data_IF_977452880528
#
_entry.id   IF_977452880528
#
_cell.length_a   1.000
_cell.length_b   1.000
_cell.length_c   1.000
_cell.angle_alpha   90.00
_cell.angle_beta   90.00
_cell.angle_gamma   90.00
#
_symmetry.space_group_name_H-M   'P 1'
#
loop_
_entity.id
_entity.type
_entity.pdbx_description
1 polymer ?
#
# COMPACT_ATOMS: atom_id res chain seq x y z
N UNK A 1 -6.02 74.98 58.55
CA UNK A 1 -7.35 74.53 58.93
C UNK A 1 -8.05 73.48 58.42
N UNK A 2 -8.27 72.29 59.02
CA UNK A 2 -8.44 70.95 58.67
C UNK A 2 -9.51 70.71 57.11
N UNK A 3 -9.44 69.56 56.76
CA UNK A 3 -10.11 68.21 57.28
C UNK A 3 -10.19 67.16 56.03
N UNK A 4 -9.55 65.86 56.92
CA UNK A 4 -9.54 64.53 56.14
C UNK A 4 -11.03 64.30 55.39
N UNK A 5 -10.80 63.55 54.34
CA UNK A 5 -11.74 62.28 54.13
C UNK A 5 -10.63 61.44 53.20
N UNK A 6 -10.86 60.25 54.31
CA UNK A 6 -10.69 58.76 54.37
C UNK A 6 -11.09 58.25 52.72
N UNK A 7 -11.27 57.04 51.80
CA UNK A 7 -10.73 55.76 52.42
C UNK A 7 -10.41 54.92 51.31
N UNK A 8 -9.54 54.19 50.90
CA UNK A 8 -9.77 53.22 50.19
C UNK A 8 -8.54 52.45 49.79
N UNK A 9 -8.19 51.26 50.26
CA UNK A 9 -7.16 50.17 49.41
C UNK A 9 -7.55 49.56 48.55
N UNK A 10 -7.01 49.35 47.62
CA UNK A 10 -6.42 47.76 46.76
C UNK A 10 -5.24 47.84 45.86
N UNK A 11 -4.07 47.05 46.11
CA UNK A 11 -2.91 46.87 45.32
C UNK A 11 -3.54 46.13 44.22
N UNK A 12 -3.39 46.90 43.14
CA UNK A 12 -3.25 45.53 41.88
C UNK A 12 -1.86 45.49 41.61
N UNK A 13 -1.78 44.07 40.79
CA UNK A 13 -0.52 44.00 40.98
C UNK A 13 -0.15 44.39 38.97
N UNK A 14 1.49 44.36 38.83
CA UNK A 14 1.35 44.84 37.53
C UNK A 14 1.48 43.77 36.78
N UNK A 15 0.97 43.68 35.84
CA UNK A 15 0.44 43.36 34.67
C UNK A 15 1.03 44.11 33.30
N UNK A 16 2.37 44.07 33.40
CA UNK A 16 2.86 44.78 32.29
C UNK A 16 4.55 44.61 32.29
N UNK A 17 4.62 43.23 32.00
CA UNK A 17 6.08 43.06 31.66
C UNK A 17 6.46 41.33 31.20
N UNK A 18 5.87 40.94 30.59
CA UNK A 18 5.95 39.59 29.92
C UNK A 18 5.53 39.03 28.38
N UNK A 19 6.23 39.89 27.60
CA UNK A 19 6.07 39.77 26.16
C UNK A 19 7.04 38.69 26.26
N UNK A 20 7.45 37.76 26.40
CA UNK A 20 7.67 36.68 26.19
C UNK A 20 8.18 36.46 24.92
N UNK A 21 9.28 36.72 24.39
CA UNK A 21 9.75 36.08 23.08
C UNK A 21 9.37 34.81 22.93
N UNK A 22 8.23 34.46 22.34
CA UNK A 22 8.45 33.30 21.80
C UNK A 22 9.44 32.71 20.95
N UNK A 23 9.96 32.15 21.42
CA UNK A 23 11.08 31.76 20.37
C UNK A 23 10.29 30.60 19.43
N UNK A 24 9.79 31.37 18.23
CA UNK A 24 9.29 30.02 17.53
C UNK A 24 10.13 29.19 17.32
N UNK A 25 10.11 27.83 17.64
CA UNK A 25 11.08 26.71 17.05
C UNK A 25 10.96 26.63 15.91
N UNK A 26 12.04 26.75 15.61
CA UNK A 26 12.85 26.26 14.56
C UNK A 26 11.87 25.36 13.42
N UNK A 27 11.13 25.22 12.02
CA UNK A 27 10.11 24.50 11.93
C UNK A 27 11.21 23.42 11.52
N UNK A 28 10.77 22.28 12.48
CA UNK A 28 11.18 20.59 12.66
C UNK A 28 11.59 20.06 11.30
N UNK A 29 12.64 20.05 10.82
CA UNK A 29 13.27 19.19 9.56
C UNK A 29 12.43 18.22 9.06
N UNK A 30 12.13 18.13 8.04
CA UNK A 30 11.17 16.91 8.06
C UNK A 30 12.32 15.85 7.93
N UNK A 31 12.58 15.27 8.84
CA UNK A 31 13.28 13.84 8.95
C UNK A 31 12.66 12.52 8.34
N UNK A 32 13.54 11.84 7.46
CA UNK A 32 13.48 10.77 6.85
C UNK A 32 12.99 10.00 7.60
N UNK A 33 11.47 9.14 7.12
CA UNK A 33 11.09 8.28 8.38
C UNK A 33 11.39 6.98 8.23
N UNK A 34 12.84 6.60 8.12
CA UNK A 34 13.32 5.43 8.05
C UNK A 34 13.03 4.56 8.70
N UNK A 35 12.75 4.47 9.91
CA UNK A 35 12.32 3.50 10.89
C UNK A 35 10.57 3.09 10.00
N UNK A 36 9.92 3.77 9.70
CA UNK A 36 8.71 3.21 8.74
C UNK A 36 8.35 2.83 7.86
N UNK A 37 9.82 3.47 6.36
CA UNK A 37 9.94 3.16 5.11
C UNK A 37 10.44 1.69 5.26
N UNK A 38 11.64 1.34 6.49
CA UNK A 38 11.93 0.43 6.64
C UNK A 38 10.99 -1.27 7.14
N UNK A 39 10.20 -0.80 7.69
CA UNK A 39 9.43 -1.47 8.61
C UNK A 39 8.18 -2.13 7.42
N UNK A 40 7.53 -1.17 6.55
CA UNK A 40 6.96 -1.20 5.11
C UNK A 40 7.86 -1.74 4.21
N UNK A 41 8.99 -1.84 3.60
CA UNK A 41 9.52 -2.33 3.11
C UNK A 41 10.13 -3.96 3.70
N UNK A 42 10.43 -4.02 4.99
CA UNK A 42 10.65 -5.47 5.13
C UNK A 42 9.24 -6.54 5.70
N UNK A 43 8.18 -5.64 5.97
CA UNK A 43 6.73 -6.18 6.14
C UNK A 43 6.00 -6.82 4.30
N UNK A 44 6.00 -5.92 3.61
CA UNK A 44 5.44 -5.98 2.27
C UNK A 44 6.24 -7.54 1.67
N UNK A 45 7.76 -7.14 1.83
CA UNK A 45 8.55 -8.48 1.47
C UNK A 45 8.37 -9.82 1.61
N UNK A 46 8.30 -9.94 3.39
CA UNK A 46 8.04 -10.94 3.96
C UNK A 46 6.66 -11.68 3.88
N UNK A 47 5.66 -10.67 3.98
CA UNK A 47 4.22 -11.13 4.59
C UNK A 47 3.49 -11.31 3.41
N UNK A 48 3.90 -10.05 2.53
CA UNK A 48 2.82 -10.43 1.25
C UNK A 48 3.72 -11.03 0.18
N UNK A 49 4.63 -10.18 -0.19
CA UNK A 49 5.74 -11.56 -1.60
C UNK A 49 6.01 -12.07 -1.08
N UNK A 50 6.87 -13.14 0.05
CA UNK A 50 6.85 -14.05 0.43
C UNK A 50 5.83 -15.03 0.91
N UNK A 51 5.03 -14.85 1.00
CA UNK A 51 3.67 -15.24 1.20
C UNK A 51 3.75 -16.78 -0.18
N UNK A 52 3.40 -16.58 -1.34
CA UNK A 52 3.16 -17.93 -2.29
C UNK A 52 4.98 -18.90 -2.41
N UNK A 53 6.20 -18.00 -2.25
CA UNK A 53 7.19 -18.31 -1.81
C UNK A 53 7.36 -19.62 -0.69
N UNK A 54 6.70 -18.69 0.19
CA UNK A 54 6.91 -20.31 1.49
C UNK A 54 5.91 -21.17 1.77
N UNK A 55 4.91 -21.00 0.62
CA UNK A 55 3.71 -22.11 0.51
C UNK A 55 4.04 -22.79 -0.83
N UNK A 56 5.40 -22.86 -1.21
CA UNK A 56 5.92 -23.48 -1.85
C UNK A 56 6.73 -24.41 -1.62
N UNK A 57 7.66 -23.89 -0.40
CA UNK A 57 8.67 -24.21 -0.12
C UNK A 57 8.51 -25.42 1.26
N UNK A 58 7.20 -25.20 1.78
CA UNK A 58 7.09 -25.92 2.79
C UNK A 58 6.08 -26.58 2.55
N UNK A 59 6.08 -28.03 3.12
CA UNK A 59 6.01 -29.31 2.72
C UNK A 59 4.00 -28.83 3.22
N UNK A 60 3.27 -30.35 2.45
CA UNK A 60 2.20 -30.36 2.84
C UNK A 60 1.63 -31.26 4.14
N UNK A 61 2.19 -32.01 4.87
CA UNK A 61 2.48 -32.66 5.70
C UNK A 61 2.20 -31.85 6.82
N UNK A 62 3.19 -30.76 6.90
CA UNK A 62 3.23 -29.56 8.14
C UNK A 62 1.81 -28.37 8.16
N UNK A 63 1.37 -28.19 6.97
CA UNK A 63 0.46 -28.01 6.35
C UNK A 63 -0.90 -28.62 5.83
N UNK A 64 -1.73 -29.09 6.46
CA UNK A 64 -2.72 -29.79 5.69
C UNK A 64 -3.84 -28.58 4.99
N UNK A 65 -4.59 -29.89 3.98
CA UNK A 65 -5.53 -28.81 3.30
C UNK A 65 -6.42 -28.19 4.14
N UNK A 66 -6.99 -29.07 4.81
CA UNK A 66 -8.09 -28.04 6.06
C UNK A 66 -7.57 -27.64 7.19
N UNK A 67 -6.48 -26.86 6.98
CA UNK A 67 -5.75 -26.54 8.09
C UNK A 67 -5.11 -24.72 7.79
N UNK A 68 -4.96 -24.03 8.35
CA UNK A 68 -4.61 -22.79 7.99
C UNK A 68 -2.82 -22.83 7.37
N UNK A 69 -2.44 -22.60 6.30
CA UNK A 69 -0.82 -22.89 6.53
C UNK A 69 -0.26 -21.90 6.37
N UNK A 70 1.56 -21.64 6.52
CA UNK A 70 2.16 -20.36 6.94
C UNK A 70 1.63 -19.12 5.51
N UNK A 71 1.24 -19.69 4.93
CA UNK A 71 1.09 -18.33 3.79
C UNK A 71 -0.27 -17.42 4.25
N UNK A 72 -1.50 -18.18 5.09
CA UNK A 72 -2.44 -17.43 5.96
C UNK A 72 -1.94 -16.88 7.10
N UNK A 73 -1.06 -17.77 8.32
CA UNK A 73 -0.40 -16.59 9.36
C UNK A 73 0.24 -15.46 8.54
N UNK A 74 1.29 -15.23 7.20
CA UNK A 74 2.00 -14.30 6.86
C UNK A 74 1.16 -13.85 6.98
N UNK A 75 -0.06 -13.51 5.91
CA UNK A 75 -0.88 -12.68 5.82
C UNK A 75 -2.38 -12.48 6.75
N UNK A 76 -2.08 -13.19 7.61
CA UNK A 76 -3.19 -12.60 8.81
C UNK A 76 -2.53 -11.17 9.80
N UNK A 77 -0.62 -11.66 9.61
CA UNK A 77 0.17 -10.91 10.21
C UNK A 77 -0.14 -9.57 9.19
N UNK A 78 0.17 -9.64 8.00
CA UNK A 78 0.08 -8.52 7.23
C UNK A 78 -1.29 -7.51 7.22
N UNK A 79 -2.41 -7.90 7.63
CA UNK A 79 -3.67 -7.68 7.81
C UNK A 79 -3.71 -6.97 9.51
N UNK A 80 -2.74 -7.30 10.37
CA UNK A 80 -2.69 -6.36 11.75
C UNK A 80 -1.45 -5.30 11.43
N UNK A 81 -0.27 -5.79 10.45
CA UNK A 81 0.64 -5.03 10.68
C UNK A 81 0.90 -4.01 10.06
N UNK A 82 0.22 -4.00 8.37
CA UNK A 82 0.01 -3.32 7.67
C UNK A 82 -1.28 -2.01 7.93
N UNK A 83 -2.24 -2.32 8.36
CA UNK A 83 -2.94 -0.95 9.19
C UNK A 83 -2.52 -0.30 10.28
N UNK A 84 -1.43 -0.83 10.83
CA UNK A 84 -0.70 -0.01 12.14
C UNK A 84 0.26 0.83 11.60
N UNK A 85 0.94 0.20 9.90
CA UNK A 85 1.92 1.24 9.52
C UNK A 85 1.49 2.41 9.40
N UNK A 86 0.25 1.87 8.14
CA UNK A 86 -0.39 2.96 7.53
C UNK A 86 -0.84 3.96 8.66
N UNK A 87 -1.31 3.88 9.31
CA UNK A 87 -1.81 4.99 10.62
C UNK A 87 -0.69 5.65 10.81
N UNK A 88 0.66 4.48 11.22
CA UNK A 88 1.71 5.69 12.37
C UNK A 88 2.15 6.36 10.59
N UNK A 89 2.03 6.33 9.30
CA UNK A 89 2.42 6.73 8.25
C UNK A 89 1.55 8.17 8.57
N UNK A 90 0.60 8.39 8.27
CA UNK A 90 -0.51 9.64 8.88
C UNK A 90 0.20 10.34 9.88
N UNK A 91 -0.17 9.46 11.05
CA UNK A 91 0.63 10.32 12.54
C UNK A 91 1.74 10.99 12.09
N UNK A 92 2.77 10.72 11.36
CA UNK A 92 3.69 11.53 10.78
C UNK A 92 3.34 12.82 10.08
N UNK A 93 2.55 12.47 9.08
CA UNK A 93 2.44 13.33 7.84
C UNK A 93 2.54 14.89 8.75
N UNK A 94 3.03 15.80 7.97
CA UNK A 94 2.61 17.24 8.33
C UNK A 94 1.45 17.87 8.04
N UNK A 95 0.21 17.39 7.02
CA UNK A 95 -1.25 17.76 6.91
C UNK A 95 -1.97 17.15 7.89
N UNK A 96 -2.62 17.91 8.60
CA UNK A 96 -3.79 17.58 9.51
C UNK A 96 -5.01 16.80 8.11
N UNK A 97 -5.18 15.43 8.11
CA UNK A 97 -6.26 14.65 7.55
C UNK A 97 -7.53 14.49 8.31
N UNK A 98 -8.72 14.63 7.82
CA UNK A 98 -9.72 14.18 8.54
C UNK A 98 -9.68 12.34 9.45
N UNK A 99 -9.77 12.68 10.45
CA UNK A 99 -9.59 11.52 11.35
C UNK A 99 -10.60 10.50 11.02
N UNK A 100 -11.70 10.71 10.71
CA UNK A 100 -12.77 9.68 9.85
C UNK A 100 -12.55 9.23 8.53
N UNK A 101 -11.88 10.06 7.77
CA UNK A 101 -11.32 9.33 6.33
C UNK A 101 -10.19 8.45 5.97
N UNK A 102 -9.23 8.51 7.33
CA UNK A 102 -8.20 7.90 7.50
C UNK A 102 -8.86 6.75 8.47
N UNK A 103 -9.87 6.54 9.13
CA UNK A 103 -10.30 5.58 9.95
C UNK A 103 -11.22 4.78 8.82
N UNK A 104 -11.78 5.41 8.08
CA UNK A 104 -13.28 4.70 7.12
C UNK A 104 -12.08 3.79 6.16
N UNK A 105 -11.06 4.35 5.64
CA UNK A 105 -10.03 3.87 5.09
C UNK A 105 -9.35 2.78 5.29
N UNK A 106 -8.77 2.87 6.49
CA UNK A 106 -7.98 1.46 7.41
C UNK A 106 -9.16 0.43 8.00
N UNK A 107 -9.97 0.94 7.88
CA UNK A 107 -11.24 -0.24 7.95
C UNK A 107 -11.43 -0.85 6.75
N UNK A 108 -12.07 -0.24 5.56
CA UNK A 108 -12.51 -0.60 4.31
C UNK A 108 -11.22 -1.63 3.69
N UNK A 109 -9.93 -1.13 4.10
CA UNK A 109 -8.74 -1.55 3.52
C UNK A 109 -8.53 -3.15 4.64
N UNK A 110 -8.64 -2.80 5.72
CA UNK A 110 -8.49 -4.38 6.54
C UNK A 110 -10.07 -5.61 6.09
N UNK A 111 -11.38 -4.86 5.74
CA UNK A 111 -12.02 -5.53 5.45
C UNK A 111 -11.58 -6.56 3.89
N UNK A 112 -11.25 -5.64 3.28
CA UNK A 112 -10.46 -5.85 1.87
C UNK A 112 -9.34 -7.49 1.75
N UNK A 113 -8.43 -6.77 2.28
CA UNK A 113 -7.20 -7.61 3.00
C UNK A 113 -7.86 -8.94 3.35
N UNK A 114 -8.95 -8.82 4.58
CA UNK A 114 -9.52 -10.22 4.93
C UNK A 114 -10.13 -10.89 3.93
N UNK A 115 -10.92 -10.44 2.98
CA UNK A 115 -11.84 -11.15 1.86
C UNK A 115 -10.62 -11.65 0.77
N UNK A 116 -9.60 -11.05 0.81
CA UNK A 116 -8.02 -11.70 -0.01
C UNK A 116 -7.38 -12.50 0.68
N UNK A 117 -7.69 -12.41 1.47
CA UNK A 117 -6.91 -13.64 2.64
C UNK A 117 -7.53 -14.69 2.75
N UNK A 118 -9.17 -14.86 3.06
CA UNK A 118 -10.22 -16.20 2.52
C UNK A 118 -10.18 -16.83 0.80
N UNK A 119 -10.01 -15.70 -0.14
CA UNK A 119 -9.65 -15.91 -1.42
C UNK A 119 -8.48 -16.80 -1.76
N UNK A 120 -7.34 -16.41 -1.48
CA UNK A 120 -5.83 -16.39 -1.45
C UNK A 120 -5.66 -17.71 -1.21
N UNK A 121 -5.95 -17.65 0.17
CA UNK A 121 -5.98 -19.41 0.84
C UNK A 121 -6.34 -20.56 -0.05
N UNK A 122 -7.93 -20.39 -0.10
CA UNK A 122 -8.62 -21.34 -1.04
C UNK A 122 -8.09 -21.52 -2.32
N UNK A 123 -7.60 -20.49 -2.96
CA UNK A 123 -6.69 -20.34 -4.85
C UNK A 123 -5.95 -21.39 -4.31
N UNK A 124 -4.89 -21.45 -3.50
CA UNK A 124 -3.40 -21.94 -3.02
C UNK A 124 -4.00 -23.73 -3.26
N UNK A 125 -5.05 -23.76 -2.30
CA UNK A 125 -4.86 -25.19 -1.97
C UNK A 125 -6.03 -25.56 -3.51
N UNK A 126 -6.84 -25.17 -4.07
CA UNK A 126 -6.86 -25.66 -5.53
C UNK A 126 -5.91 -25.91 -6.11
N UNK A 127 -4.90 -25.00 -6.18
CA UNK A 127 -3.58 -24.75 -7.60
C UNK A 127 -2.55 -26.17 -6.66
N UNK A 128 -2.55 -26.20 -5.51
CA UNK A 128 -2.53 -28.01 -5.04
C UNK A 128 -3.10 -29.13 -5.43
N UNK A 129 -3.66 -29.11 -6.11
CA UNK A 129 -5.09 -30.26 -6.31
C UNK A 129 -4.87 -30.22 -7.85
N UNK A 130 -4.16 -28.76 -8.38
CA UNK A 130 -3.94 -29.00 -10.08
C UNK A 130 -4.59 -28.35 -10.57
N UNK A 131 -5.45 -26.90 -10.18
CA UNK A 131 -6.17 -25.84 -10.84
C UNK A 131 -5.16 -24.84 -11.37
N UNK A 132 -5.02 -24.78 -12.39
CA UNK A 132 -4.53 -23.93 -13.63
C UNK A 132 -5.38 -22.25 -13.24
N UNK A 133 -4.18 -21.45 -13.15
CA UNK A 133 -4.54 -20.08 -12.82
C UNK A 133 -4.53 -19.63 -13.97
N UNK A 134 -4.41 -20.07 -15.16
CA UNK A 134 -4.27 -19.10 -16.68
C UNK A 134 -5.66 -19.54 -17.18
N UNK A 135 -6.29 -20.55 -16.81
CA UNK A 135 -7.67 -20.93 -17.28
C UNK A 135 -8.97 -20.00 -15.69
N UNK A 136 -10.47 -19.43 -16.48
CA UNK A 136 -11.10 -19.15 -15.89
C UNK A 136 -11.90 -20.01 -15.09
N UNK A 137 -12.44 -19.82 -13.71
CA UNK A 137 -13.32 -20.54 -12.79
C UNK A 137 -13.64 -21.83 -13.11
N UNK A 138 -14.70 -21.95 -14.22
CA UNK A 138 -15.76 -22.53 -15.62
C UNK A 138 -14.77 -23.14 -15.91
N UNK A 139 -14.04 -22.96 -16.56
CA UNK A 139 -13.12 -23.62 -18.08
C UNK A 139 -11.88 -24.80 -17.03
N UNK A 140 -11.86 -24.59 -15.58
CA UNK A 140 -11.16 -24.95 -14.97
C UNK A 140 -11.14 -26.58 -15.08
N UNK A 141 -10.27 -27.62 -15.10
CA UNK A 141 -11.07 -29.15 -15.06
C UNK A 141 -11.21 -29.77 -14.10
N UNK A 142 -10.80 -29.12 -12.82
CA UNK A 142 -10.77 -29.86 -11.66
C UNK A 142 -11.79 -29.00 -10.54
N UNK A 143 -13.01 -27.79 -11.32
CA UNK A 143 -13.94 -27.22 -10.75
C UNK A 143 -15.16 -27.97 -11.62
N UNK A 144 -15.06 -28.19 -13.12
CA UNK A 144 -15.96 -29.08 -13.78
C UNK A 144 -16.45 -29.86 -13.37
N UNK A 145 -15.73 -31.02 -12.62
CA UNK A 145 -16.32 -32.18 -12.32
C UNK A 145 -16.66 -32.24 -10.79
N UNK A 146 -16.86 -31.23 -10.23
CA UNK A 146 -17.53 -30.86 -8.92
C UNK A 146 -18.94 -30.85 -9.19
N UNK A 147 -19.68 -31.90 -8.14
CA UNK A 147 -21.36 -32.07 -8.28
C UNK A 147 -21.64 -31.58 -6.45
N UNK A 148 -22.63 -30.92 -6.30
CA UNK A 148 -23.75 -30.66 -7.42
C UNK A 148 -23.01 -29.19 -8.20
N UNK A 149 -23.43 -29.19 -9.85
CA UNK A 149 -23.34 -28.09 -10.54
C UNK A 149 -23.34 -27.07 -9.79
N UNK A 150 -23.90 -26.14 -9.13
CA UNK A 150 -24.26 -25.20 -8.08
C UNK A 150 -22.97 -24.49 -6.92
N UNK A 151 -22.39 -25.47 -7.32
CA UNK A 151 -21.07 -25.57 -6.33
C UNK A 151 -20.14 -24.47 -6.83
N UNK A 152 -19.89 -24.75 -8.78
CA UNK A 152 -19.30 -23.76 -9.47
C UNK A 152 -19.25 -22.29 -9.27
N UNK A 153 -21.05 -22.16 -9.18
CA UNK A 153 -21.20 -20.90 -8.93
C UNK A 153 -20.89 -20.26 -7.61
N UNK A 154 -20.83 -20.99 -6.77
CA UNK A 154 -20.04 -20.43 -5.31
C UNK A 154 -18.63 -20.33 -5.19
N UNK A 155 -18.23 -21.30 -6.15
CA UNK A 155 -16.34 -20.52 -6.53
C UNK A 155 -16.88 -19.47 -7.14
N UNK A 156 -17.13 -19.41 -8.34
CA UNK A 156 -17.00 -18.10 -9.17
C UNK A 156 -17.51 -16.87 -7.94
N UNK A 157 -18.29 -17.07 -7.01
CA UNK A 157 -18.28 -15.71 -6.22
C UNK A 157 -17.54 -15.71 -5.23
N UNK A 158 -16.90 -16.43 -4.89
CA UNK A 158 -15.78 -15.96 -4.19
C UNK A 158 -14.66 -15.73 -5.06
N UNK A 159 -14.53 -16.43 -5.72
CA UNK A 159 -13.48 -15.22 -6.96
C UNK A 159 -13.78 -13.82 -6.98
N UNK A 160 -14.97 -13.73 -7.42
CA UNK A 160 -15.64 -12.38 -7.44
C UNK A 160 -15.33 -11.38 -6.45
N UNK A 161 -15.78 -12.04 -4.84
CA UNK A 161 -15.57 -11.48 -3.99
C UNK A 161 -13.91 -11.20 -3.58
N UNK A 162 -12.72 -12.01 -3.93
CA UNK A 162 -11.22 -11.99 -3.94
C UNK A 162 -11.38 -10.77 -4.83
N UNK A 163 -11.17 -11.43 -6.19
CA UNK A 163 -10.82 -10.31 -7.33
C UNK A 163 -11.13 -8.72 -7.60
N UNK A 164 -12.60 -8.44 -6.94
CA UNK A 164 -13.39 -7.30 -7.48
C UNK A 164 -13.68 -6.86 -6.42
N UNK A 165 -14.18 -7.10 -5.41
CA UNK A 165 -14.19 -6.37 -4.05
C UNK A 165 -12.85 -6.40 -2.96
N UNK A 166 -12.29 -7.74 -2.86
CA UNK A 166 -11.24 -7.58 -1.91
C UNK A 166 -10.64 -6.66 -2.48
N UNK A 167 -9.49 -6.69 -3.62
CA UNK A 167 -8.36 -6.07 -4.28
C UNK A 167 -9.13 -4.63 -3.96
N UNK A 168 -10.11 -3.98 -4.97
CA UNK A 168 -10.71 -2.77 -4.62
C UNK A 168 -10.59 -2.08 -3.19
N UNK A 169 -11.16 -2.94 -2.71
CA UNK A 169 -11.14 -2.55 -0.86
C UNK A 169 -10.09 -2.86 -0.13
N UNK A 170 -9.02 -3.18 -0.66
CA UNK A 170 -7.59 -3.12 -0.54
C UNK A 170 -6.81 -2.21 -0.85
N UNK A 171 -6.80 -1.77 -2.19
CA UNK A 171 -6.13 -1.43 -3.11
C UNK A 171 -6.39 0.19 -2.92
N UNK A 172 -7.35 0.54 -2.96
CA UNK A 172 -7.89 1.98 -3.26
C UNK A 172 -7.57 2.81 -1.75
N UNK A 173 -8.16 2.15 -0.55
CA UNK A 173 -7.97 3.18 0.33
C UNK A 173 -6.24 2.88 0.66
N UNK A 174 -5.29 1.73 0.13
CA UNK A 174 -4.16 1.83 0.66
C UNK A 174 -3.44 2.73 -0.61
N UNK A 175 -3.44 3.30 -1.73
CA UNK A 175 -3.11 3.96 -2.47
C UNK A 175 -3.79 5.81 -2.27
N UNK A 176 -5.05 5.78 -1.82
CA UNK A 176 -5.16 6.93 -1.38
C UNK A 176 -4.40 7.14 -0.01
N UNK A 177 -3.93 6.39 1.36
CA UNK A 177 -3.17 6.81 2.43
C UNK A 177 -2.14 7.69 2.00
N UNK A 178 -1.51 6.62 0.89
CA UNK A 178 -0.07 7.31 0.34
C UNK A 178 -0.29 8.56 -0.47
N UNK A 179 -1.17 8.49 -1.50
CA UNK A 179 -1.53 9.84 -1.81
C UNK A 179 -1.30 10.94 -1.03
N UNK A 180 -3.06 10.89 0.25
CA UNK A 180 -2.33 11.58 1.11
C UNK A 180 -1.60 11.86 2.07
N UNK A 181 -0.69 11.01 2.78
CA UNK A 181 0.46 11.28 3.19
C UNK A 181 1.55 11.79 1.85
N UNK A 182 1.49 11.56 1.18
CA UNK A 182 2.55 12.39 -0.08
C UNK A 182 1.59 13.71 0.01
N UNK A 183 0.86 14.16 -0.08
CA UNK A 183 0.32 15.84 -0.31
C UNK A 183 1.04 16.30 1.43
N UNK A 184 1.47 16.12 2.24
CA UNK A 184 2.06 16.54 3.38
C UNK A 184 3.96 16.51 2.92
N UNK A 185 4.35 15.90 1.95
CA UNK A 185 5.48 15.53 2.25
C UNK A 185 6.35 17.36 0.90
N UNK A 186 5.85 18.46 1.75
CA UNK A 186 6.28 19.37 0.91
C UNK A 186 6.44 20.71 1.97
N UNK A 187 7.51 21.25 1.76
CA UNK A 187 8.60 22.00 2.88
C UNK A 187 8.96 23.53 1.44
N UNK A 188 8.88 24.26 2.58
CA UNK A 188 9.42 25.68 2.12
C UNK A 188 10.84 25.88 2.18
N UNK A 189 11.64 24.83 3.13
CA UNK A 189 12.94 24.83 3.23
C UNK A 189 13.94 24.72 2.08
N UNK A 190 14.89 24.79 2.18
CA UNK A 190 15.98 24.21 1.04
C UNK A 190 15.54 22.45 0.60
N UNK A 191 15.70 23.14 -0.55
CA UNK A 191 16.02 21.06 -1.60
C UNK A 191 16.95 20.29 -0.43
N UNK A 192 15.93 19.17 0.50
CA UNK A 192 16.39 18.11 0.98
C UNK A 192 16.78 17.39 -0.01
N UNK A 193 18.29 17.02 0.35
CA UNK A 193 18.86 15.08 -0.43
C UNK A 193 18.22 14.50 0.34
N UNK A 194 18.03 13.04 -0.77
CA UNK A 194 17.31 11.89 0.34
C UNK A 194 18.54 11.03 1.13
N UNK A 195 18.41 10.98 2.15
CA UNK A 195 19.87 10.18 2.81
C UNK A 195 20.14 8.50 2.34
N UNK A 196 21.33 8.12 2.25
CA UNK A 196 21.83 7.14 2.06
C UNK A 196 20.82 5.85 2.26
N UNK A 197 20.10 5.67 3.11
CA UNK A 197 19.21 4.95 3.59
C UNK A 197 17.97 4.87 2.96
N UNK A 198 17.37 5.83 2.32
CA UNK A 198 16.10 6.17 1.24
C UNK A 198 16.65 5.82 0.40
N UNK A 199 17.84 5.81 -0.57
CA UNK A 199 18.61 5.23 -1.50
C UNK A 199 19.10 3.52 -2.06
N UNK A 200 19.36 3.00 -0.50
CA UNK A 200 19.04 1.55 -0.52
C UNK A 200 17.12 1.08 -0.19
N UNK A 201 16.81 1.77 0.52
CA UNK A 201 15.79 0.99 0.49
C UNK A 201 14.79 1.26 -0.98
N UNK A 202 15.32 2.37 -1.77
CA UNK A 202 14.28 2.28 -3.23
C UNK A 202 14.34 1.08 -3.82
N UNK A 203 15.62 0.62 -3.77
CA UNK A 203 15.35 -0.74 -5.03
C UNK A 203 14.42 -1.96 -4.64
N UNK A 204 14.41 -2.32 -3.57
CA UNK A 204 13.60 -3.41 -2.77
C UNK A 204 11.84 -3.02 -3.05
N UNK A 205 11.73 -1.20 -2.10
CA UNK A 205 10.65 -0.95 -2.07
C UNK A 205 9.73 -0.69 -3.61
N UNK A 206 10.40 -0.19 -4.33
CA UNK A 206 10.15 -0.26 -6.13
C UNK A 206 9.79 -1.17 -6.65
N UNK A 207 10.70 -2.42 -6.56
CA UNK A 207 10.46 -4.10 -6.81
C UNK A 207 8.96 -4.21 -6.23
N UNK A 208 9.12 -4.33 -4.76
CA UNK A 208 7.64 -4.70 -4.24
C UNK A 208 6.46 -3.94 -4.53
N UNK A 209 6.56 -2.55 -5.18
CA UNK A 209 5.72 -2.01 -5.93
C UNK A 209 5.12 -2.24 -7.29
N UNK A 210 6.05 -2.72 -8.58
CA UNK A 210 6.23 -3.42 -9.24
C UNK A 210 5.45 -4.64 -8.97
N UNK A 211 5.71 -5.73 -8.54
CA UNK A 211 4.62 -6.87 -8.18
C UNK A 211 3.70 -7.03 -7.80
N UNK A 212 3.41 -5.86 -6.81
CA UNK A 212 1.77 -5.16 -6.14
C UNK A 212 0.85 -4.57 -7.62
N UNK A 213 1.41 -4.21 -8.08
CA UNK A 213 0.88 -3.42 -9.40
C UNK A 213 0.56 -4.38 -10.42
N UNK A 214 1.58 -5.09 -10.69
CA UNK A 214 1.23 -6.64 -11.96
C UNK A 214 0.18 -7.58 -11.39
N UNK A 215 0.44 -8.10 -10.21
CA UNK A 215 -0.16 -9.33 -9.57
C UNK A 215 -1.45 -8.95 -9.29
N UNK A 216 -2.06 -7.81 -8.48
CA UNK A 216 -3.02 -6.65 -7.92
C UNK A 216 -3.93 -6.64 -9.29
N UNK A 217 -3.25 -6.67 -10.10
CA UNK A 217 -3.97 -5.80 -11.84
C UNK A 217 -4.10 -4.34 -11.54
N UNK A 218 -3.69 -3.76 -10.80
CA UNK A 218 -4.30 -2.36 -10.25
C UNK A 218 -3.55 -1.51 -11.30
N UNK A 219 -3.05 -1.67 -12.84
CA UNK A 219 -2.31 -0.56 -12.69
C UNK A 219 -3.05 0.74 -13.66
N UNK A 220 -4.52 0.52 -13.69
CA UNK A 220 -5.04 2.06 -13.78
C UNK A 220 -5.43 2.86 -12.31
N UNK A 221 -5.50 2.06 -11.48
CA UNK A 221 -4.96 2.58 -10.27
C UNK A 221 -4.37 3.60 -9.68
N UNK A 222 -3.00 2.54 -10.44
CA UNK A 222 -1.32 3.25 -9.68
C UNK A 222 -1.18 4.69 -10.64
N UNK A 223 -1.55 4.48 -11.55
CA UNK A 223 -1.46 5.42 -12.76
C UNK A 223 -2.13 6.66 -12.79
N UNK A 224 -3.77 6.66 -12.12
CA UNK A 224 -4.21 7.37 -11.32
C UNK A 224 -3.26 8.45 -10.72
N UNK A 225 -3.16 7.11 -9.62
CA UNK A 225 -2.07 8.06 -7.79
C UNK A 225 -1.11 9.02 -8.91
N UNK A 226 -0.35 8.17 -9.52
CA UNK A 226 1.01 9.00 -10.14
C UNK A 226 0.88 10.10 -10.74
N UNK A 227 -0.16 10.12 -11.37
CA UNK A 227 -0.93 11.58 -12.22
C UNK A 227 -1.13 12.44 -11.57
N UNK A 228 -1.83 12.03 -9.74
CA UNK A 228 -2.51 13.01 -9.17
C UNK A 228 -1.24 13.41 -7.96
N UNK A 229 0.09 12.79 -7.79
CA UNK A 229 0.67 13.16 -7.19
C UNK A 229 1.69 14.34 -8.30
N UNK A 230 2.14 13.87 -9.76
CA UNK A 230 2.90 14.70 -10.59
C UNK A 230 2.12 16.17 -10.32
N UNK A 231 0.81 16.11 -10.71
CA UNK A 231 0.20 17.23 -10.58
C UNK A 231 0.18 17.97 -9.23
N UNK A 232 0.19 17.11 -8.15
CA UNK A 232 0.70 17.86 -6.86
C UNK A 232 1.81 18.39 -6.89
N UNK A 233 2.81 17.94 -7.20
CA UNK A 233 4.21 18.31 -7.50
C UNK A 233 3.84 19.57 -7.98
N UNK A 234 3.67 19.60 -9.26
CA UNK A 234 3.48 21.07 -10.00
C UNK A 234 2.94 21.98 -9.28
N UNK A 235 1.17 22.08 -8.99
CA UNK A 235 0.81 23.05 -7.86
C UNK A 235 1.62 22.90 -6.67
N UNK A 236 2.32 22.59 -6.16
CA UNK A 236 3.06 23.14 -4.98
C UNK A 236 4.43 24.15 -5.30
N UNK A 237 5.22 23.33 -6.40
CA UNK A 237 6.10 24.02 -7.17
C UNK A 237 6.28 25.45 -7.69
N UNK A 238 4.68 25.64 -8.28
CA UNK A 238 4.04 27.32 -8.34
C UNK A 238 3.90 27.91 -7.38
N UNK A 239 3.31 27.42 -6.20
CA UNK A 239 3.60 28.13 -4.75
C UNK A 239 4.63 28.11 -3.88
N UNK A 240 5.67 27.83 -4.81
CA UNK A 240 7.37 27.31 -3.66
C UNK A 240 7.48 26.60 -2.82
N UNK A 241 6.61 25.68 -3.06
CA UNK A 241 7.18 24.83 -2.20
C UNK A 241 8.31 23.29 -3.25
N UNK A 242 8.83 22.52 -2.12
CA UNK A 242 9.47 21.57 -2.88
C UNK A 242 9.24 20.32 -1.92
N UNK A 243 9.24 19.13 -2.18
CA UNK A 243 8.96 17.90 -2.08
C UNK A 243 11.05 17.55 -0.46
N UNK A 244 10.33 16.97 0.06
CA UNK A 244 11.25 16.58 1.11
C UNK A 244 11.37 15.34 1.02
N UNK A 245 12.48 14.84 1.46
CA UNK A 245 13.23 13.28 1.18
C UNK A 245 12.11 12.76 1.65
N UNK A 246 10.86 12.61 2.40
CA UNK A 246 10.11 11.08 2.23
C UNK A 246 9.00 11.39 0.97
N UNK A 247 8.98 12.55 0.64
CA UNK A 247 8.24 12.49 -0.77
C UNK A 247 8.78 12.30 -1.94
N UNK A 248 10.10 12.69 -1.71
CA UNK A 248 11.08 12.26 -3.30
C UNK A 248 11.04 10.40 -2.86
N UNK A 249 11.21 10.01 -1.53
CA UNK A 249 11.47 8.68 -1.68
C UNK A 249 10.24 7.81 -2.75
N UNK A 250 8.88 8.34 -2.19
CA UNK A 250 7.47 7.88 -2.57
C UNK A 250 7.57 7.91 -3.89
N UNK A 251 8.14 9.50 -4.81
CA UNK A 251 7.47 9.42 -5.91
C UNK A 251 9.12 9.09 -7.12
N UNK A 252 9.98 8.88 -6.29
CA UNK A 252 11.14 8.01 -7.17
C UNK A 252 10.21 6.46 -6.95
N UNK A 253 10.47 6.01 -6.16
CA UNK A 253 9.57 4.94 -6.37
C UNK A 253 8.30 4.47 -6.64
N UNK A 254 7.33 5.34 -7.06
CA UNK A 254 6.81 5.30 -8.32
C UNK A 254 7.17 5.38 -9.61
N UNK A 255 8.06 5.96 -9.89
CA UNK A 255 8.85 6.07 -11.19
C UNK A 255 9.15 5.03 -11.64
N UNK A 256 10.24 4.55 -10.74
CA UNK A 256 10.97 3.33 -10.77
C UNK A 256 9.87 2.11 -10.95
N UNK A 257 8.92 2.05 -10.55
CA UNK A 257 7.98 1.27 -10.41
C UNK A 257 6.94 0.77 -11.77
N UNK A 258 7.48 2.02 -12.48
CA UNK A 258 6.22 2.72 -13.85
C UNK A 258 7.56 1.98 -14.46
N UNK A 259 8.25 2.38 -14.64
CA UNK A 259 9.97 1.58 -15.35
C UNK A 259 9.78 -0.24 -15.63
N UNK A 260 9.44 -0.77 -14.38
CA UNK A 260 9.71 -2.04 -14.30
C UNK A 260 8.51 -2.34 -14.69
N UNK A 261 7.33 -2.06 -14.70
CA UNK A 261 6.28 -2.51 -15.13
C UNK A 261 6.14 -2.28 -16.76
N UNK A 262 6.95 -1.12 -17.55
CA UNK A 262 7.09 -0.97 -18.87
C UNK A 262 8.01 -1.66 -19.39
N UNK A 263 8.88 -2.05 -18.69
CA UNK A 263 10.21 -3.26 -18.78
C UNK A 263 9.23 -4.76 -19.13
N UNK A 264 8.90 -5.22 -18.34
CA UNK A 264 7.67 -6.26 -17.56
C UNK A 264 6.70 -6.10 -18.88
N UNK A 265 5.83 -5.46 -19.55
CA UNK A 265 5.14 -5.42 -20.54
C UNK A 265 5.94 -5.41 -21.77
N UNK A 266 6.66 -5.09 -21.99
CA UNK A 266 7.56 -5.00 -23.55
C UNK A 266 8.31 -6.21 -23.49
N UNK A 267 9.01 -7.05 -22.39
CA UNK A 267 9.42 -8.48 -22.33
C UNK A 267 8.36 -9.52 -22.74
N UNK A 268 7.40 -9.36 -22.80
CA UNK A 268 6.60 -10.60 -22.45
C UNK A 268 4.44 -9.54 -23.69
N UNK A 269 5.14 -9.16 -24.75
CA UNK A 269 4.44 -8.52 -25.54
C UNK A 269 3.93 -9.41 -26.31
N UNK A 270 4.86 -10.62 -26.71
CA UNK A 270 4.45 -11.46 -27.86
C UNK A 270 3.76 -12.98 -27.35
N UNK A 271 3.68 -12.78 -26.12
CA UNK A 271 3.12 -14.34 -25.53
C UNK A 271 1.70 -14.23 -25.71
N UNK A 272 1.74 -14.99 -26.60
CA UNK A 272 -0.15 -15.39 -27.52
C UNK A 272 -0.83 -15.92 -26.32
N UNK A 273 -0.66 -16.65 -25.12
CA UNK A 273 -1.03 -17.18 -23.90
C UNK A 273 -1.19 -16.44 -23.09
N UNK A 274 -0.18 -15.35 -22.44
CA UNK A 274 -0.56 -14.43 -21.87
C UNK A 274 -2.02 -13.30 -22.69
N UNK A 275 -1.37 -12.93 -23.40
CA UNK A 275 -2.35 -12.19 -24.24
C UNK A 275 -3.68 -12.72 -25.13
N UNK A 276 -4.20 -14.01 -24.92
CA UNK A 276 -5.30 -14.38 -24.40
C UNK A 276 -6.00 -14.62 -23.07
N UNK A 277 -5.53 -14.43 -21.95
CA UNK A 277 -5.55 -14.06 -20.58
C UNK A 277 -5.74 -12.87 -20.02
N UNK A 278 -5.23 -12.08 -20.77
CA UNK A 278 -5.23 -10.48 -20.37
C UNK A 278 -5.30 -9.71 -21.29
N UNK A 279 -6.88 -9.71 -21.73
CA UNK A 279 -7.39 -9.40 -23.20
C UNK A 279 -7.43 -7.91 -23.00
N UNK A 280 -7.25 -6.58 -24.34
CA UNK A 280 -7.40 -5.15 -23.79
C UNK A 280 -6.21 -4.96 -24.30
N UNK A 281 -6.28 -3.86 -24.20
CA UNK A 281 -5.21 -2.10 -24.72
C UNK A 281 -4.35 -2.49 -23.22
N UNK A 282 -5.01 -2.77 -22.12
CA UNK A 282 -4.02 -2.81 -21.18
C UNK A 282 -3.73 -3.84 -20.10
N UNK A 283 -2.50 -4.23 -20.73
CA UNK A 283 -1.94 -5.65 -20.71
C UNK A 283 -1.00 -5.64 -19.98
N UNK A 284 -1.07 -6.31 -18.84
CA UNK A 284 -0.12 -6.33 -17.74
C UNK A 284 -0.43 -7.44 -17.13
N UNK A 285 0.51 -8.73 -17.53
CA UNK A 285 0.86 -9.53 -17.16
C UNK A 285 1.25 -9.89 -15.58
N UNK A 286 0.23 -10.76 -14.65
CA UNK A 286 0.88 -11.42 -13.59
C UNK A 286 2.37 -12.11 -13.60
N UNK A 287 3.28 -12.08 -12.78
CA UNK A 287 4.04 -12.34 -12.22
C UNK A 287 4.18 -14.31 -12.36
N UNK A 288 3.20 -14.37 -11.69
CA UNK A 288 2.37 -15.96 -10.84
C UNK A 288 2.01 -16.47 -12.14
N UNK A 289 1.30 -15.91 -13.36
CA UNK A 289 0.67 -16.47 -14.26
C UNK A 289 2.06 -16.70 -15.17
N UNK A 290 2.67 -16.13 -15.30
CA UNK A 290 4.51 -16.27 -16.26
C UNK A 290 5.16 -17.66 -15.64
N UNK A 291 4.91 -17.84 -13.97
CA UNK A 291 5.92 -18.77 -13.27
C UNK A 291 4.98 -19.98 -13.28
N UNK A 292 4.01 -20.04 -13.68
CA UNK A 292 3.18 -21.57 -13.32
C UNK A 292 3.11 -21.74 -15.30
N UNK A 293 3.40 -20.91 -15.77
CA UNK A 293 3.23 -21.52 -17.51
C UNK A 293 4.42 -21.88 -17.99
N UNK A 294 5.69 -20.68 -17.42
CA UNK A 294 6.66 -21.33 -18.21
C UNK A 294 7.86 -21.91 -17.52
N UNK A 295 7.42 -21.66 -16.06
CA UNK A 295 8.81 -22.02 -14.90
C UNK A 295 8.71 -22.84 -14.47
N UNK A 296 7.60 -23.07 -13.57
CA UNK A 296 6.86 -24.71 -12.70
C UNK A 296 6.57 -26.24 -13.93
N UNK A 297 6.46 -25.95 -15.23
CA UNK A 297 6.78 -27.13 -15.95
C UNK A 297 8.00 -27.00 -17.06
N UNK A 298 8.70 -26.44 -16.60
CA UNK A 298 10.10 -26.89 -17.44
C UNK A 298 11.21 -27.62 -16.95
#
# INVERSE_FOLDING_TARGET
MNRKRTRGDCMAPPYLSMIGREKTAPPARSQFHLDLWFSFTVQNWILDFGRPIVMIILPLEWFPLNKPSAGDYFHMAYNVITPFLLLKLIERSSTTLPRTAVYLSIITFVMGASIHLVGDSINHRLILSGYQLHLSVRDNPIIKDLNPPSLIDSFELLYYYDEHLGHSMWYVPFFLILFLYFTGCFTQSKEEKMPHSGWLLLGPSALYYWYLVTEGQIFVLYVFTFFAMAATVMRQKRKGYVLDSNGRFLLYNFIITLVLVIVWVVYLWNDTILRKKYPGIIYVPEPWSYYTLHIKGS
#
